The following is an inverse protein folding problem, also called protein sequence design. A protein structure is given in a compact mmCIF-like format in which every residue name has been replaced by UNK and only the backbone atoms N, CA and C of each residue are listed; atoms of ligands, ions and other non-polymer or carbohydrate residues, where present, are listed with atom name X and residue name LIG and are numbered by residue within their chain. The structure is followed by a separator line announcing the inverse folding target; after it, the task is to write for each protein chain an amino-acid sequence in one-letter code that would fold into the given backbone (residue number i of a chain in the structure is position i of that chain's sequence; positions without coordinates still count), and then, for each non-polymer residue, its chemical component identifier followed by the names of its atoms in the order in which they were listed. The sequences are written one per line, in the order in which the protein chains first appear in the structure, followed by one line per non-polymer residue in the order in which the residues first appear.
data_IF_290693158221
#
_entry.id   IF_290693158221
#
_cell.length_a   1.000
_cell.length_b   1.000
_cell.length_c   1.000
_cell.angle_alpha   90.00
_cell.angle_beta   90.00
_cell.angle_gamma   90.00
#
_symmetry.space_group_name_H-M   'P 1'
#
loop_
_entity.id
_entity.type
_entity.pdbx_description
1 polymer ?
#
# COMPACT_ATOMS: atom_id res chain seq x y z
N UNK A 1 -36.74 -14.14 -4.18
CA UNK A 1 -35.34 -15.17 -5.57
C UNK A 1 -34.14 -15.57 -4.69
N UNK A 2 -34.27 -16.05 -4.61
CA UNK A 2 -33.04 -17.21 -3.97
C UNK A 2 -31.39 -16.58 -3.38
N UNK A 3 -31.39 -16.34 -2.15
CA UNK A 3 -29.97 -16.25 -1.74
C UNK A 3 -29.19 -17.21 -1.04
N UNK A 4 -29.50 -18.12 -1.73
CA UNK A 4 -29.03 -19.55 -1.80
C UNK A 4 -28.18 -20.09 -2.41
N UNK A 5 -27.66 -19.65 -3.58
CA UNK A 5 -26.46 -19.62 -4.57
C UNK A 5 -25.28 -19.05 -5.11
N UNK A 6 -24.95 -18.43 -3.77
CA UNK A 6 -23.44 -17.97 -3.82
C UNK A 6 -22.78 -18.62 -3.15
N UNK A 7 -22.97 -19.53 -2.19
CA UNK A 7 -21.82 -20.40 -0.75
C UNK A 7 -21.36 -21.56 -1.24
N UNK A 8 -21.52 -22.42 -2.79
CA UNK A 8 -21.37 -23.55 -3.00
C UNK A 8 -19.80 -23.62 -3.85
N UNK A 9 -19.28 -22.62 -4.41
CA UNK A 9 -18.32 -22.56 -5.80
C UNK A 9 -17.14 -22.32 -4.99
N UNK A 10 -16.32 -21.83 -3.49
CA UNK A 10 -15.59 -22.12 -3.18
C UNK A 10 -14.87 -22.79 -2.25
N UNK A 11 -15.39 -24.36 -2.46
CA UNK A 11 -15.11 -25.01 -1.29
C UNK A 11 -14.51 -26.76 -2.16
N UNK A 12 -14.38 -26.53 -3.43
CA UNK A 12 -13.42 -27.75 -4.53
C UNK A 12 -12.49 -27.45 -4.78
N UNK A 13 -11.20 -26.83 -4.88
CA UNK A 13 -10.14 -26.59 -5.33
C UNK A 13 -9.14 -26.82 -4.37
N UNK A 14 -9.39 -27.47 -3.21
CA UNK A 14 -8.04 -27.52 -1.72
C UNK A 14 -8.26 -28.84 -1.93
N UNK A 15 -7.92 -29.85 -2.86
CA UNK A 15 -7.79 -31.45 -3.12
C UNK A 15 -7.37 -32.04 -3.51
N UNK A 16 -6.26 -31.23 -4.52
CA UNK A 16 -5.32 -31.97 -5.41
C UNK A 16 -3.47 -31.63 -5.61
N UNK A 17 -3.31 -31.21 -4.18
CA UNK A 17 -1.80 -30.91 -4.75
C UNK A 17 -0.87 -31.68 -3.27
N UNK A 18 -1.01 -32.93 -2.69
CA UNK A 18 -0.87 -33.43 -1.86
C UNK A 18 -0.31 -34.47 -2.29
N UNK A 19 0.98 -34.68 -3.10
CA UNK A 19 1.61 -36.60 -3.68
C UNK A 19 2.82 -35.99 -4.62
N UNK A 20 3.48 -35.54 -4.06
CA UNK A 20 5.28 -36.27 -4.71
C UNK A 20 5.97 -35.46 -3.51
N UNK A 21 6.46 -35.88 -2.48
CA UNK A 21 8.08 -35.91 -2.15
C UNK A 21 7.84 -36.84 -1.18
N UNK A 22 9.00 -37.87 -1.26
CA UNK A 22 9.14 -39.35 -0.59
C UNK A 22 9.95 -38.92 0.91
N UNK A 23 9.84 -40.09 1.39
CA UNK A 23 9.89 -39.77 3.10
C UNK A 23 11.54 -39.95 3.14
N UNK A 24 12.36 -39.56 3.73
CA UNK A 24 13.89 -39.46 3.91
C UNK A 24 14.06 -39.04 5.70
N UNK A 25 13.86 -40.47 6.38
CA UNK A 25 13.76 -40.58 7.77
C UNK A 25 15.40 -40.82 8.28
N UNK A 26 15.94 -39.46 8.89
CA UNK A 26 16.96 -40.32 9.48
C UNK A 26 16.95 -40.05 11.20
N UNK A 27 17.96 -41.10 11.69
CA UNK A 27 17.90 -41.51 12.84
C UNK A 27 18.60 -40.36 13.75
N UNK A 28 17.66 -39.98 15.31
CA UNK A 28 18.60 -38.97 16.40
C UNK A 28 19.65 -40.34 16.99
N UNK A 29 20.60 -39.99 17.05
CA UNK A 29 21.83 -40.38 18.26
C UNK A 29 22.02 -39.16 19.17
N UNK A 30 21.45 -39.18 20.16
CA UNK A 30 22.38 -38.40 21.93
C UNK A 30 23.36 -38.37 21.80
N UNK A 31 24.78 -38.02 21.96
CA UNK A 31 25.64 -38.21 22.86
C UNK A 31 25.66 -37.32 24.11
N UNK A 32 25.87 -37.93 25.47
CA UNK A 32 26.15 -37.13 26.54
C UNK A 32 26.86 -36.18 26.61
N UNK A 33 26.81 -35.46 27.84
CA UNK A 33 27.02 -34.74 29.26
C UNK A 33 28.58 -34.33 28.54
N UNK A 34 29.25 -33.02 28.71
CA UNK A 34 30.75 -32.80 29.53
C UNK A 34 30.55 -31.17 29.75
N UNK A 35 30.97 -30.86 31.06
CA UNK A 35 31.24 -29.96 31.54
C UNK A 35 31.88 -28.48 30.95
N UNK A 36 31.96 -27.49 30.99
CA UNK A 36 32.46 -26.44 30.77
C UNK A 36 32.04 -25.37 32.02
N UNK A 37 32.83 -25.17 32.85
CA UNK A 37 32.98 -24.17 33.95
C UNK A 37 33.57 -22.87 33.14
N UNK A 38 32.55 -21.98 33.32
CA UNK A 38 32.68 -20.36 33.00
C UNK A 38 33.92 -19.58 33.34
N UNK A 39 34.99 -19.01 32.96
CA UNK A 39 35.66 -18.43 33.49
C UNK A 39 35.42 -16.99 33.91
N UNK A 40 35.33 -16.60 35.27
CA UNK A 40 34.87 -15.51 35.67
C UNK A 40 35.61 -13.67 35.17
N UNK A 41 35.09 -13.36 34.67
CA UNK A 41 35.25 -12.22 34.02
C UNK A 41 36.17 -10.75 35.68
N UNK A 42 37.32 -10.02 35.36
CA UNK A 42 37.79 -9.35 36.74
C UNK A 42 36.57 -8.44 36.99
N UNK A 43 36.52 -7.57 37.85
CA UNK A 43 35.67 -6.13 38.39
C UNK A 43 37.13 -5.50 38.37
N UNK A 44 36.25 -4.44 36.97
CA UNK A 44 37.17 -3.33 37.00
C UNK A 44 35.99 -2.54 38.07
N UNK A 45 37.45 -1.33 38.53
CA UNK A 45 37.34 -0.47 39.78
C UNK A 45 37.02 0.99 38.81
N UNK A 46 35.76 1.39 39.10
CA UNK A 46 35.50 2.71 38.62
C UNK A 46 36.27 3.49 39.18
N UNK A 47 37.26 4.04 38.67
CA UNK A 47 38.22 5.52 38.79
C UNK A 47 37.21 6.76 38.22
N UNK A 48 37.02 7.57 39.28
CA UNK A 48 36.40 9.22 38.26
C UNK A 48 37.20 10.26 38.26
N UNK A 49 37.65 10.63 36.99
CA UNK A 49 38.34 11.43 36.21
C UNK A 49 36.93 12.14 35.95
N UNK A 50 37.39 13.59 36.99
CA UNK A 50 36.57 14.81 37.28
C UNK A 50 37.43 15.39 35.53
N UNK A 51 36.77 15.53 34.75
CA UNK A 51 36.76 16.63 33.47
C UNK A 51 35.87 17.11 33.79
N UNK A 52 36.09 18.77 33.94
CA UNK A 52 35.45 19.96 33.71
C UNK A 52 35.21 20.43 32.76
N UNK A 53 33.68 19.62 32.60
CA UNK A 53 33.07 20.49 30.68
C UNK A 53 32.39 21.31 31.12
N UNK A 54 32.89 22.50 30.65
CA UNK A 54 32.54 24.20 30.11
C UNK A 54 31.13 23.96 29.59
N UNK A 55 30.31 24.72 30.22
CA UNK A 55 29.00 24.96 29.62
C UNK A 55 28.79 25.14 28.01
N UNK A 56 28.72 24.11 27.10
CA UNK A 56 28.02 24.77 25.98
C UNK A 56 26.67 24.64 25.90
N UNK A 57 26.47 25.96 25.64
CA UNK A 57 25.63 26.10 25.70
C UNK A 57 24.25 25.37 24.28
N UNK A 58 23.54 24.88 25.11
CA UNK A 58 22.52 24.01 24.39
C UNK A 58 21.61 24.95 23.28
N UNK A 59 22.08 24.39 22.09
CA UNK A 59 21.34 24.34 21.22
C UNK A 59 20.13 24.15 21.03
N UNK A 60 19.54 24.97 21.06
CA UNK A 60 17.98 25.02 21.35
C UNK A 60 17.36 24.08 19.84
N UNK A 61 17.78 22.94 20.34
CA UNK A 61 16.76 21.68 19.08
C UNK A 61 15.13 21.77 19.26
N UNK A 62 14.67 23.33 18.19
CA UNK A 62 13.72 23.67 18.46
C UNK A 62 13.04 22.31 17.39
N UNK A 63 12.12 21.11 17.80
CA UNK A 63 12.05 20.11 17.42
C UNK A 63 11.11 20.38 15.87
N UNK A 64 11.70 19.80 14.97
CA UNK A 64 10.94 20.41 13.61
C UNK A 64 9.27 19.48 13.65
N UNK A 65 8.49 20.34 13.18
CA UNK A 65 7.19 19.62 13.57
C UNK A 65 7.48 18.66 12.45
N UNK A 66 6.82 17.49 13.26
CA UNK A 66 6.66 16.31 12.29
C UNK A 66 5.46 16.41 11.18
N UNK A 67 6.21 16.56 9.62
CA UNK A 67 4.76 16.46 8.88
C UNK A 67 4.21 15.67 8.32
N UNK A 68 2.96 16.54 8.10
CA UNK A 68 1.68 16.41 8.39
C UNK A 68 1.03 14.76 7.36
N UNK A 69 0.60 14.42 7.64
CA UNK A 69 -0.08 13.12 6.62
C UNK A 69 -1.12 13.07 6.77
N UNK A 70 -1.78 13.02 4.95
CA UNK A 70 -3.04 13.02 4.40
C UNK A 70 -3.49 11.62 4.87
N UNK A 71 -5.11 11.71 5.69
CA UNK A 71 -5.68 10.32 5.67
C UNK A 71 -6.88 10.56 4.51
N UNK A 72 -6.74 9.04 3.90
CA UNK A 72 -7.81 8.52 2.87
C UNK A 72 -8.33 7.35 3.17
N UNK A 73 -9.64 7.26 2.44
CA UNK A 73 -9.79 5.63 2.71
C UNK A 73 -10.53 5.46 1.31
N UNK A 74 -10.59 4.07 1.16
CA UNK A 74 -10.92 3.29 0.39
C UNK A 74 -11.69 2.89 0.93
N UNK A 75 -13.06 2.57 -0.33
CA UNK A 75 -14.49 1.69 0.17
C UNK A 75 -15.07 1.19 -0.96
N UNK A 76 -15.78 -0.26 -0.96
CA UNK A 76 -16.16 -0.78 -2.35
C UNK A 76 -17.15 -0.14 -2.95
N UNK A 77 -18.14 0.95 -2.14
CA UNK A 77 -19.30 1.46 -2.64
C UNK A 77 -18.88 3.16 -3.45
N UNK A 78 -17.21 2.92 -3.47
CA UNK A 78 -16.95 4.36 -3.97
C UNK A 78 -16.44 4.28 -5.25
N UNK A 79 -17.08 5.50 -5.89
CA UNK A 79 -17.23 7.12 -5.41
C UNK A 79 -18.83 7.00 -5.22
N UNK A 80 -19.77 5.50 -5.94
CA UNK A 80 -21.33 6.02 -5.77
C UNK A 80 -22.07 6.34 -4.53
N UNK A 81 -21.76 5.93 -4.01
CA UNK A 81 -22.05 6.20 -1.98
C UNK A 81 -21.06 6.24 -1.51
N UNK A 82 -21.32 7.33 -0.89
CA UNK A 82 -20.53 7.96 0.57
C UNK A 82 -20.98 8.44 1.24
N UNK A 83 -21.57 7.45 2.06
CA UNK A 83 -22.62 7.61 3.20
C UNK A 83 -21.52 7.11 4.36
N UNK A 84 -21.33 6.28 4.46
CA UNK A 84 -20.11 5.96 5.35
C UNK A 84 -19.01 6.52 5.78
N UNK A 85 -18.50 7.23 4.44
CA UNK A 85 -17.89 7.91 4.65
C UNK A 85 -18.33 9.29 5.62
N UNK A 86 -19.18 9.87 5.29
CA UNK A 86 -20.02 10.98 6.13
C UNK A 86 -20.45 10.29 7.20
N UNK A 87 -20.71 9.52 7.92
CA UNK A 87 -20.68 8.62 8.75
C UNK A 87 -19.12 8.87 9.98
N UNK A 88 -18.07 8.91 9.67
CA UNK A 88 -16.61 8.47 10.25
C UNK A 88 -16.04 10.42 10.01
N UNK A 89 -16.56 11.28 8.86
CA UNK A 89 -16.33 12.65 9.23
C UNK A 89 -16.70 13.39 10.21
N UNK A 90 -18.34 12.64 10.46
CA UNK A 90 -19.23 13.49 11.65
C UNK A 90 -18.95 12.99 13.05
N UNK A 91 -18.16 11.27 13.13
CA UNK A 91 -18.02 11.01 14.24
C UNK A 91 -16.51 11.63 14.58
N UNK A 92 -15.62 11.50 13.50
CA UNK A 92 -13.92 12.39 14.07
C UNK A 92 -14.04 13.71 13.88
N UNK A 93 -15.16 14.55 14.28
CA UNK A 93 -15.33 16.09 13.55
C UNK A 93 -13.99 16.43 12.14
N UNK A 94 -14.07 15.88 11.48
CA UNK A 94 -12.58 15.97 10.76
C UNK A 94 -12.87 15.39 8.84
N UNK A 95 -12.49 15.89 7.98
CA UNK A 95 -13.09 15.80 6.90
C UNK A 95 -11.82 14.81 6.06
N UNK A 96 -12.16 13.77 5.29
CA UNK A 96 -11.06 12.54 4.95
C UNK A 96 -10.59 13.39 3.35
N UNK A 97 -9.84 13.59 3.57
CA UNK A 97 -8.80 14.25 2.21
C UNK A 97 -8.82 13.46 1.35
N UNK A 98 -8.38 12.41 1.14
CA UNK A 98 -8.40 11.26 0.09
C UNK A 98 -9.40 10.19 0.01
N UNK A 99 -10.32 10.32 -1.07
CA UNK A 99 -11.22 9.19 -1.45
C UNK A 99 -10.62 8.38 -2.51
N UNK A 100 -10.65 6.64 -2.17
CA UNK A 100 -9.75 6.06 -3.08
C UNK A 100 -10.77 5.44 -3.96
N UNK A 101 -11.03 4.67 -4.98
CA UNK A 101 -11.68 3.69 -5.16
C UNK A 101 -10.81 2.97 -6.61
N UNK A 102 -11.15 1.77 -7.39
CA UNK A 102 -10.76 0.93 -8.19
C UNK A 102 -11.37 1.78 -9.74
N UNK A 103 -10.53 1.60 -10.59
CA UNK A 103 -11.33 1.44 -11.92
C UNK A 103 -10.68 0.67 -13.06
N UNK A 104 -11.64 -0.64 -13.03
CA UNK A 104 -11.00 -1.51 -14.29
C UNK A 104 -11.28 -1.45 -15.31
N UNK A 105 -10.48 -1.56 -16.26
CA UNK A 105 -10.44 -1.22 -17.81
C UNK A 105 -11.15 -1.87 -18.54
N UNK A 106 -11.51 -3.35 -17.88
CA UNK A 106 -13.13 -4.15 -18.90
C UNK A 106 -13.89 -4.67 -17.93
N UNK A 107 -14.20 -3.97 -16.42
CA UNK A 107 -15.14 -4.17 -15.57
C UNK A 107 -15.31 -2.84 -14.71
N UNK A 108 -15.18 -2.90 -13.41
CA UNK A 108 -15.77 -1.59 -12.80
C UNK A 108 -15.45 -0.29 -13.27
N UNK A 109 -15.81 0.39 -13.12
CA UNK A 109 -16.25 1.93 -13.31
C UNK A 109 -14.70 1.91 -14.86
N UNK A 110 -15.24 1.54 -15.70
CA UNK A 110 -14.19 1.12 -16.86
C UNK A 110 -14.62 2.46 -17.89
N UNK A 111 -15.48 3.02 -17.98
CA UNK A 111 -15.75 4.18 -18.49
C UNK A 111 -14.48 5.55 -17.59
N UNK A 112 -14.28 6.19 -18.41
CA UNK A 112 -14.06 7.49 -17.73
C UNK A 112 -15.54 8.41 -17.33
N UNK A 113 -15.80 8.43 -16.06
CA UNK A 113 -17.02 9.23 -16.15
C UNK A 113 -16.55 10.49 -14.63
N UNK A 114 -16.66 11.98 -15.22
CA UNK A 114 -17.00 12.97 -14.62
C UNK A 114 -17.12 13.35 -13.25
N UNK A 115 -18.58 13.02 -13.35
CA UNK A 115 -19.46 13.15 -11.88
C UNK A 115 -18.87 12.12 -11.05
N UNK A 116 -17.95 11.25 -10.61
CA UNK A 116 -17.37 10.34 -10.11
C UNK A 116 -16.32 11.34 -9.44
N UNK A 117 -15.36 11.89 -10.28
CA UNK A 117 -14.48 12.89 -9.49
C UNK A 117 -15.33 14.49 -9.00
N UNK A 118 -16.18 15.11 -9.82
CA UNK A 118 -16.98 16.10 -8.92
C UNK A 118 -17.77 15.62 -7.60
N UNK A 119 -17.98 14.73 -7.36
CA UNK A 119 -19.08 13.95 -6.36
C UNK A 119 -17.95 14.07 -5.14
N UNK A 120 -16.53 13.92 -5.61
CA UNK A 120 -15.30 13.87 -4.31
C UNK A 120 -14.90 15.32 -4.24
N UNK A 121 -14.36 16.03 -5.52
CA UNK A 121 -13.86 17.39 -5.28
C UNK A 121 -14.55 18.29 -4.59
N UNK A 122 -16.20 17.89 -4.94
CA UNK A 122 -17.23 18.80 -4.32
C UNK A 122 -17.06 18.62 -3.07
N UNK A 123 -16.71 17.49 -2.26
CA UNK A 123 -16.80 17.68 -1.02
C UNK A 123 -15.25 18.14 -0.28
N UNK A 124 -14.85 18.82 -1.32
CA UNK A 124 -12.99 18.96 -0.70
C UNK A 124 -11.89 18.25 -0.73
N UNK A 125 -12.27 17.00 -0.82
CA UNK A 125 -11.31 15.78 -1.28
C UNK A 125 -10.69 15.62 -2.06
N UNK A 126 -9.25 14.93 -2.60
CA UNK A 126 -8.92 14.43 -3.67
C UNK A 126 -9.34 13.60 -4.24
N UNK A 127 -9.83 13.46 -5.52
CA UNK A 127 -9.76 11.68 -5.52
C UNK A 127 -8.66 10.74 -6.30
N UNK A 128 -8.37 9.69 -5.71
CA UNK A 128 -7.57 8.79 -5.87
C UNK A 128 -8.39 7.38 -6.64
N UNK A 129 -7.47 7.02 -7.99
CA UNK A 129 -8.16 5.80 -8.41
C UNK A 129 -6.67 5.37 -8.59
N UNK A 130 -7.13 3.79 -8.43
CA UNK A 130 -6.35 2.72 -9.21
C UNK A 130 -7.01 2.19 -10.14
N UNK A 131 -5.91 2.35 -11.25
CA UNK A 131 -6.44 2.31 -12.45
C UNK A 131 -5.61 0.83 -13.09
N UNK A 132 -6.70 -0.20 -13.43
CA UNK A 132 -6.22 -1.53 -13.46
C UNK A 132 -6.72 -2.05 -14.49
N UNK A 133 -5.44 -2.54 -16.13
CA UNK A 133 -5.68 -2.91 -16.96
C UNK A 133 -6.06 -4.55 -17.09
N UNK A 134 -7.42 -4.63 -16.48
CA UNK A 134 -7.97 -6.25 -16.66
C UNK A 134 -9.20 -5.98 -16.44
N UNK A 135 -10.23 -7.51 -16.96
CA UNK A 135 -11.72 -7.09 -16.27
C UNK A 135 -12.37 -7.09 -15.11
N UNK A 136 -10.95 -7.16 -14.06
CA UNK A 136 -11.41 -7.84 -12.56
C UNK A 136 -11.77 -8.99 -12.01
N UNK A 137 -11.79 -9.59 -13.29
CA UNK A 137 -12.64 -11.17 -13.12
C UNK A 137 -11.81 -12.23 -12.90
N UNK A 138 -10.68 -11.92 -12.20
CA UNK A 138 -9.70 -12.62 -11.98
C UNK A 138 -10.19 -13.86 -10.93
N UNK A 139 -10.60 -14.96 -10.97
CA UNK A 139 -10.59 -16.07 -10.62
C UNK A 139 -8.80 -16.94 -10.69
N UNK A 140 -8.16 -16.36 -10.19
CA UNK A 140 -7.21 -16.74 -10.64
C UNK A 140 -5.99 -16.96 -11.45
N UNK A 141 -6.60 -16.59 -13.14
CA UNK A 141 -6.02 -16.86 -14.46
C UNK A 141 -5.79 -15.52 -14.63
N UNK A 142 -4.36 -15.73 -14.99
CA UNK A 142 -3.82 -14.19 -16.04
C UNK A 142 -4.67 -13.97 -17.42
N UNK A 143 -5.33 -12.97 -17.42
CA UNK A 143 -5.87 -12.78 -18.67
C UNK A 143 -4.86 -12.48 -19.46
N UNK A 144 -4.22 -12.77 -20.59
CA UNK A 144 -2.98 -12.72 -21.95
C UNK A 144 -3.14 -11.43 -22.67
N UNK A 145 -4.88 -11.51 -22.89
CA UNK A 145 -5.17 -10.38 -23.60
C UNK A 145 -4.81 -8.87 -22.74
N UNK A 146 -4.81 -8.84 -21.85
CA UNK A 146 -4.33 -7.32 -20.86
C UNK A 146 -3.09 -7.59 -20.80
N UNK A 147 -2.44 -8.10 -20.58
CA UNK A 147 -0.74 -7.81 -20.74
C UNK A 147 -0.50 -7.14 -21.48
N UNK A 148 1.40 -6.47 -20.66
CA UNK A 148 1.90 -5.75 -21.22
C UNK A 148 1.84 -5.62 -22.54
N UNK A 149 2.62 -6.73 -23.13
CA UNK A 149 3.05 -6.79 -24.62
C UNK A 149 1.78 -6.60 -25.44
N UNK A 150 0.79 -7.58 -25.25
CA UNK A 150 -0.40 -8.22 -26.02
C UNK A 150 -1.57 -6.81 -25.85
N UNK A 151 -1.52 -6.81 -25.02
CA UNK A 151 -2.46 -5.68 -24.26
C UNK A 151 -1.89 -4.13 -24.78
N UNK A 152 -1.26 -3.68 -23.51
CA UNK A 152 -1.41 -2.56 -23.46
C UNK A 152 -0.16 -1.72 -25.05
N UNK A 153 1.05 -2.53 -24.98
CA UNK A 153 2.02 -1.86 -25.84
C UNK A 153 1.38 -2.20 -27.42
N UNK A 154 0.97 -3.34 -27.89
CA UNK A 154 0.13 -3.54 -29.00
C UNK A 154 -1.13 -1.91 -29.41
N UNK A 155 -0.81 -0.86 -28.91
CA UNK A 155 -1.68 0.04 -29.15
C UNK A 155 -3.18 -0.60 -29.23
N UNK A 156 -3.47 -1.53 -28.68
CA UNK A 156 -5.05 -2.19 -28.59
C UNK A 156 -5.99 -0.90 -27.57
N UNK A 157 -5.78 -0.61 -26.86
CA UNK A 157 -6.11 0.08 -25.83
C UNK A 157 -6.04 1.93 -26.16
N UNK A 158 -5.31 2.29 -27.14
CA UNK A 158 -4.76 3.33 -27.24
C UNK A 158 -6.17 4.40 -27.00
N UNK A 159 -7.09 3.95 -27.87
CA UNK A 159 -8.53 4.93 -27.61
C UNK A 159 -9.30 4.94 -26.29
N UNK A 160 -8.89 3.73 -25.79
CA UNK A 160 -9.25 4.01 -24.30
C UNK A 160 -9.14 4.61 -22.91
N UNK A 161 -7.12 4.31 -23.61
CA UNK A 161 -6.48 5.52 -22.75
C UNK A 161 -6.36 6.98 -22.99
N UNK A 162 -6.58 7.44 -24.18
CA UNK A 162 -6.99 8.51 -24.32
C UNK A 162 -8.02 9.22 -24.07
N UNK A 163 -9.62 8.15 -23.94
CA UNK A 163 -10.66 8.33 -23.67
C UNK A 163 -10.43 9.37 -21.92
N UNK A 164 -9.53 8.55 -20.90
CA UNK A 164 -9.59 8.71 -19.96
C UNK A 164 -8.69 9.90 -20.07
N UNK A 165 -7.69 10.10 -20.43
CA UNK A 165 -6.68 11.26 -20.91
C UNK A 165 -7.48 12.41 -20.87
N UNK A 166 -8.07 12.46 -21.78
CA UNK A 166 -9.17 13.42 -22.14
C UNK A 166 -10.12 14.18 -21.23
N UNK A 167 -10.72 12.91 -20.66
CA UNK A 167 -11.72 13.31 -19.89
C UNK A 167 -11.16 13.50 -18.64
N UNK A 168 -9.57 13.30 -18.01
CA UNK A 168 -8.82 14.08 -17.04
C UNK A 168 -8.51 15.81 -17.33
N UNK A 169 -8.06 15.49 -18.61
CA UNK A 169 -7.83 17.08 -18.84
C UNK A 169 -8.86 18.00 -18.80
N UNK A 170 -9.79 17.46 -19.64
CA UNK A 170 -11.23 18.65 -19.62
C UNK A 170 -11.90 18.12 -17.96
N UNK A 171 -11.51 17.52 -16.99
CA UNK A 171 -11.81 17.91 -15.72
C UNK A 171 -11.02 18.65 -15.21
N UNK A 172 -9.79 18.99 -15.29
CA UNK A 172 -8.87 20.17 -15.40
C UNK A 172 -8.28 20.07 -13.72
N UNK A 173 -9.07 18.99 -12.63
CA UNK A 173 -8.74 19.67 -11.03
C UNK A 173 -7.82 18.02 -10.78
N UNK A 174 -6.69 18.27 -9.60
CA UNK A 174 -6.16 17.68 -9.51
C UNK A 174 -6.29 15.67 -9.07
N UNK A 175 -5.96 14.88 -9.48
CA UNK A 175 -6.59 13.26 -9.68
C UNK A 175 -4.72 12.70 -9.32
N UNK A 176 -5.14 11.69 -7.91
CA UNK A 176 -3.98 10.93 -8.03
C UNK A 176 -4.79 9.48 -8.71
N UNK A 177 -3.53 8.93 -9.61
CA UNK A 177 -3.40 7.84 -10.54
C UNK A 177 -2.37 7.01 -9.96
N UNK A 178 -3.24 5.80 -9.50
CA UNK A 178 -2.31 4.53 -9.20
C UNK A 178 -2.09 3.70 -10.64
N UNK A 179 -1.56 3.87 -11.79
CA UNK A 179 -1.79 2.83 -12.76
C UNK A 179 -1.16 1.73 -12.75
N UNK A 180 -1.09 0.13 -12.81
CA UNK A 180 -0.90 -1.08 -12.61
C UNK A 180 0.04 -1.27 -11.45
N UNK A 181 -0.63 -1.13 -10.62
CA UNK A 181 0.45 -1.45 -9.21
C UNK A 181 0.26 -2.96 -8.79
N UNK A 182 0.84 -3.11 -8.14
CA UNK A 182 1.84 -4.00 -7.20
C UNK A 182 2.07 -5.23 -8.75
N UNK A 183 3.23 -4.79 -9.37
CA UNK A 183 3.53 -4.96 -10.47
C UNK A 183 4.57 -6.51 -10.58
N UNK A 184 4.62 -6.74 -9.44
CA UNK A 184 5.74 -7.55 -8.85
C UNK A 184 4.85 -8.82 -8.37
N UNK A 185 5.60 -10.13 -8.50
CA UNK A 185 4.99 -10.80 -7.58
C UNK A 185 3.51 -11.29 -7.03
N UNK A 186 2.84 -11.41 -8.29
CA UNK A 186 1.84 -10.76 -7.93
C UNK A 186 0.83 -11.86 -8.87
N UNK A 187 0.40 -13.11 -8.70
CA UNK A 187 0.41 -14.27 -9.38
C UNK A 187 -1.23 -13.98 -10.62
N UNK A 188 -1.53 -12.86 -10.08
CA UNK A 188 -2.94 -12.61 -10.92
C UNK A 188 -3.17 -11.38 -11.83
N UNK A 189 -2.29 -10.95 -11.34
CA UNK A 189 -2.49 -9.46 -12.29
C UNK A 189 -1.70 -10.17 -13.41
N UNK A 190 -2.54 -9.27 -14.91
CA UNK A 190 -2.10 -9.47 -16.31
C UNK A 190 -1.08 -8.75 -16.72
N UNK A 191 -0.54 -7.46 -15.74
CA UNK A 191 0.38 -6.92 -16.12
C UNK A 191 1.66 -7.36 -15.10
N UNK A 192 1.65 -8.44 -13.99
CA UNK A 192 2.58 -8.32 -13.30
C UNK A 192 3.89 -9.06 -14.23
N UNK A 193 5.21 -8.75 -13.93
CA UNK A 193 6.37 -9.05 -14.07
C UNK A 193 6.43 -10.91 -13.50
N UNK A 194 6.82 -11.65 -15.01
CA UNK A 194 6.75 -13.36 -15.06
C UNK A 194 5.66 -13.88 -15.46
N UNK A 195 4.38 -12.92 -14.85
CA UNK A 195 2.95 -13.35 -15.56
C UNK A 195 3.04 -12.84 -17.16
N UNK A 196 2.25 -13.76 -18.35
CA UNK A 196 1.94 -13.54 -19.52
C UNK A 196 3.35 -13.44 -20.31
N UNK A 197 4.01 -13.73 -19.27
CA UNK A 197 5.65 -13.27 -20.26
C UNK A 197 6.31 -11.90 -19.91
N UNK A 198 5.42 -11.32 -19.18
CA UNK A 198 6.18 -10.05 -19.23
C UNK A 198 7.38 -9.53 -18.40
N UNK A 199 8.12 -8.80 -18.80
CA UNK A 199 9.50 -8.81 -18.28
C UNK A 199 9.16 -7.48 -17.68
N UNK A 200 10.27 -6.96 -16.59
CA UNK A 200 10.62 -5.54 -16.17
C UNK A 200 10.65 -4.27 -17.32
N UNK A 201 11.59 -4.31 -18.23
CA UNK A 201 11.25 -3.66 -19.49
C UNK A 201 10.33 -3.46 -19.79
N UNK A 202 9.07 -4.82 -20.31
CA UNK A 202 7.83 -4.14 -20.64
C UNK A 202 7.23 -3.57 -19.37
N UNK A 203 7.09 -3.51 -18.76
CA UNK A 203 6.65 -2.87 -17.34
C UNK A 203 6.86 -1.50 -17.33
N UNK A 204 8.02 -1.10 -17.52
CA UNK A 204 8.52 0.42 -17.78
C UNK A 204 8.60 0.37 -19.02
N UNK A 205 8.20 0.00 -20.07
CA UNK A 205 7.85 0.85 -21.86
C UNK A 205 6.22 0.95 -21.63
N UNK A 206 5.40 -0.12 -21.09
CA UNK A 206 4.15 0.71 -20.69
C UNK A 206 3.42 1.33 -20.17
N UNK A 207 4.42 2.01 -19.46
CA UNK A 207 4.27 3.51 -17.84
C UNK A 207 4.46 4.03 -18.76
N UNK A 208 5.69 4.03 -19.47
CA UNK A 208 6.12 5.41 -20.32
C UNK A 208 5.12 5.67 -21.66
N UNK A 209 4.48 4.64 -21.85
CA UNK A 209 3.53 4.70 -22.96
C UNK A 209 1.83 4.86 -22.49
N UNK A 210 1.79 4.95 -22.11
CA UNK A 210 0.62 5.21 -21.37
C UNK A 210 0.65 6.43 -20.55
N UNK A 211 1.75 7.12 -19.68
CA UNK A 211 2.30 8.61 -19.48
C UNK A 211 2.35 9.42 -20.69
N UNK A 212 2.27 8.88 -22.06
CA UNK A 212 2.86 9.64 -23.20
C UNK A 212 1.77 9.94 -24.06
N UNK A 213 0.14 8.74 -23.86
CA UNK A 213 -1.07 9.34 -24.26
C UNK A 213 -1.41 10.33 -23.30
N UNK A 214 -1.34 10.36 -22.08
CA UNK A 214 -2.08 11.55 -21.14
C UNK A 214 -1.19 12.98 -21.50
N UNK A 215 0.28 12.95 -21.93
CA UNK A 215 1.07 14.20 -21.85
C UNK A 215 0.58 14.67 -23.24
N UNK A 216 0.40 13.67 -24.66
CA UNK A 216 -0.24 14.05 -25.60
C UNK A 216 -1.82 14.77 -25.59
N UNK A 217 -2.53 14.59 -24.36
CA UNK A 217 -4.01 15.04 -23.98
C UNK A 217 -3.79 16.21 -23.21
N UNK A 218 -2.49 16.67 -22.68
CA UNK A 218 -2.88 17.80 -22.13
C UNK A 218 -3.06 17.48 -20.46
N UNK A 219 -3.24 16.27 -20.28
CA UNK A 219 -3.63 15.67 -18.78
C UNK A 219 -2.73 16.21 -17.35
N UNK A 220 -1.90 17.22 -17.49
CA UNK A 220 -1.11 18.13 -16.84
C UNK A 220 -1.59 17.95 -15.46
N UNK A 221 -3.04 17.51 -14.98
CA UNK A 221 -3.19 17.55 -13.37
C UNK A 221 -3.54 16.15 -12.53
N UNK A 222 -2.73 15.55 -13.59
CA UNK A 222 -2.63 13.67 -13.44
C UNK A 222 -1.38 13.73 -12.11
N UNK A 223 -1.80 13.50 -11.13
CA UNK A 223 -0.26 13.19 -10.11
C UNK A 223 -0.04 11.10 -10.13
N UNK A 224 0.47 10.61 -11.06
CA UNK A 224 1.58 9.33 -11.01
C UNK A 224 1.89 8.91 -9.66
N UNK A 225 1.39 8.01 -9.25
CA UNK A 225 1.95 6.81 -8.36
C UNK A 225 2.46 5.47 -8.92
N UNK A 226 2.99 5.31 -8.79
CA UNK A 226 4.12 4.09 -8.91
C UNK A 226 4.09 3.39 -7.37
N UNK A 227 3.47 2.15 -7.70
CA UNK A 227 3.22 1.62 -6.30
C UNK A 227 3.37 0.13 -6.65
N UNK A 228 4.69 -0.39 -5.80
CA UNK A 228 4.86 -1.86 -5.39
C UNK A 228 4.21 -2.41 -4.52
N UNK A 229 4.25 -3.35 -3.96
CA UNK A 229 3.51 -4.47 -2.79
C UNK A 229 4.99 -4.44 -1.97
N UNK A 230 4.35 -5.01 -0.65
CA UNK A 230 5.50 -5.49 0.18
C UNK A 230 5.43 -6.94 0.64
N UNK A 231 6.85 -7.32 -0.13
CA UNK A 231 6.89 -8.70 0.21
C UNK A 231 7.33 -9.33 1.05
N UNK A 232 6.68 -10.09 1.94
CA UNK A 232 6.54 -11.00 3.50
C UNK A 232 8.09 -11.60 3.18
N UNK A 233 8.82 -10.81 4.29
CA UNK A 233 10.17 -11.74 4.65
C UNK A 233 11.85 -11.29 3.83
N UNK A 234 11.17 -10.55 2.86
CA UNK A 234 11.96 -10.15 1.64
C UNK A 234 13.09 -9.53 2.47
N UNK A 235 14.59 -9.42 2.33
CA UNK A 235 15.56 -8.61 2.57
C UNK A 235 15.86 -7.17 2.04
N UNK A 236 16.45 -6.63 2.72
CA UNK A 236 16.54 -4.96 2.07
C UNK A 236 16.66 -4.95 0.82
N UNK A 237 18.11 -5.57 0.54
CA UNK A 237 18.34 -6.18 -0.57
C UNK A 237 17.33 -6.70 -1.99
N UNK A 238 17.01 -7.61 -1.46
CA UNK A 238 16.04 -8.01 -2.26
C UNK A 238 14.80 -7.05 -2.66
N UNK A 239 14.61 -5.87 -1.88
CA UNK A 239 13.43 -5.32 -2.14
C UNK A 239 14.29 -3.98 -3.26
N UNK A 240 15.47 -3.42 -2.56
CA UNK A 240 16.12 -2.38 -3.51
C UNK A 240 16.11 -2.92 -4.74
N UNK A 241 16.76 -4.12 -5.03
CA UNK A 241 17.00 -4.15 -6.35
C UNK A 241 15.44 -4.77 -7.02
N UNK A 242 14.20 -5.19 -6.57
CA UNK A 242 12.89 -5.29 -7.32
C UNK A 242 12.96 -4.00 -7.96
N UNK A 243 12.59 -3.18 -6.86
CA UNK A 243 11.96 -1.92 -6.62
C UNK A 243 12.92 -1.14 -7.67
N UNK A 244 14.47 -1.21 -7.52
CA UNK A 244 15.04 -0.49 -8.70
C UNK A 244 14.73 -1.24 -10.13
N UNK A 245 14.76 -2.27 -10.26
CA UNK A 245 14.55 -2.85 -11.49
C UNK A 245 13.41 -2.77 -12.33
N UNK A 246 12.33 -2.11 -11.61
CA UNK A 246 10.80 -1.89 -11.96
C UNK A 246 10.66 -0.09 -11.72
N UNK A 247 11.77 0.38 -11.36
CA UNK A 247 11.33 1.75 -10.90
C UNK A 247 11.10 2.73 -12.17
N UNK A 248 10.41 3.27 -12.45
CA UNK A 248 10.57 4.55 -14.26
C UNK A 248 11.42 5.42 -13.70
N UNK A 249 11.21 6.21 -12.87
CA UNK A 249 12.27 7.09 -12.47
C UNK A 249 11.57 8.33 -11.70
N UNK A 250 12.69 9.55 -11.82
CA UNK A 250 11.67 10.68 -10.36
C UNK A 250 11.25 11.47 -11.41
N UNK A 251 11.57 11.35 -12.77
CA UNK A 251 11.05 11.80 -13.96
C UNK A 251 9.39 11.60 -14.03
N UNK A 252 9.21 10.32 -14.11
CA UNK A 252 8.32 9.88 -15.02
C UNK A 252 7.16 9.49 -13.60
N UNK A 253 7.44 9.86 -12.33
CA UNK A 253 6.40 9.65 -11.30
C UNK A 253 6.30 10.65 -10.74
N UNK A 254 4.95 10.88 -10.06
CA UNK A 254 4.91 12.18 -8.85
C UNK A 254 5.06 11.46 -7.40
N UNK A 255 4.41 10.25 -7.46
CA UNK A 255 4.65 9.90 -6.07
C UNK A 255 5.09 8.34 -6.06
N UNK A 256 5.76 7.72 -5.28
CA UNK A 256 5.87 6.60 -4.63
C UNK A 256 4.61 5.71 -3.38
N UNK A 257 4.35 4.54 -3.75
CA UNK A 257 3.61 3.98 -3.08
C UNK A 257 3.77 2.74 -2.23
N UNK A 258 3.70 2.21 -1.25
CA UNK A 258 3.60 0.72 -0.53
C UNK A 258 2.60 0.33 -0.41
N UNK A 259 1.88 -0.62 -0.09
CA UNK A 259 0.64 -1.38 0.16
C UNK A 259 0.98 -2.05 1.54
N UNK A 260 0.64 -2.00 2.52
CA UNK A 260 0.98 -2.34 3.57
C UNK A 260 -0.18 -3.13 4.58
N UNK A 261 0.17 -4.11 5.31
CA UNK A 261 -0.75 -5.10 6.20
C UNK A 261 -0.42 -5.88 7.21
N UNK A 262 -1.09 -5.47 7.92
CA UNK A 262 -1.32 -6.42 8.98
C UNK A 262 -1.97 -7.52 9.43
N UNK A 263 -1.34 -9.00 8.24
CA UNK A 263 -2.05 -9.81 8.09
C UNK A 263 -2.62 -10.64 9.37
N UNK A 264 -1.83 -10.79 10.25
CA UNK A 264 -1.97 -11.80 11.56
C UNK A 264 -1.35 -12.80 10.92
N UNK A 265 -1.87 -13.84 12.01
CA UNK A 265 -1.33 -15.44 11.31
C UNK A 265 -1.63 -16.13 10.22
N UNK A 266 -3.09 -15.89 9.61
CA UNK A 266 -3.92 -16.53 8.63
C UNK A 266 -3.78 -16.59 7.49
N UNK A 267 -3.32 -15.29 6.46
CA UNK A 267 -2.77 -15.51 5.26
C UNK A 267 -1.56 -15.96 4.92
N UNK A 268 -1.60 -16.85 3.82
CA UNK A 268 0.06 -17.50 3.44
C UNK A 268 1.04 -16.27 2.52
N UNK A 269 0.10 -15.39 2.38
CA UNK A 269 0.79 -14.12 1.32
C UNK A 269 1.29 -13.26 2.28
N UNK A 270 1.25 -13.22 3.95
CA UNK A 270 1.35 -12.20 4.82
C UNK A 270 2.55 -12.30 5.35
N UNK A 271 2.75 -12.19 6.83
CA UNK A 271 4.20 -12.79 7.21
C UNK A 271 3.58 -14.18 8.39
N UNK A 272 2.29 -14.25 8.26
CA UNK A 272 2.12 -15.52 8.89
C UNK A 272 1.61 -14.74 10.75
N UNK A 273 2.27 -13.96 11.14
CA UNK A 273 2.43 -13.47 12.60
C UNK A 273 1.67 -12.02 12.53
N UNK A 274 0.78 -11.67 13.89
CA UNK A 274 0.71 -10.34 13.89
C UNK A 274 2.20 -9.06 14.35
N UNK A 275 1.74 -8.18 13.46
CA UNK A 275 2.78 -6.75 13.16
C UNK A 275 2.23 -6.03 13.46
N UNK A 276 3.04 -4.87 13.84
CA UNK A 276 3.12 -3.54 13.85
C UNK A 276 3.28 -2.70 12.36
N UNK A 277 2.62 -1.87 12.21
CA UNK A 277 2.99 -0.82 11.12
C UNK A 277 4.34 -0.79 10.73
N UNK A 278 5.49 -0.06 12.27
CA UNK A 278 6.75 0.09 11.66
C UNK A 278 7.59 -1.18 11.51
N UNK A 279 6.70 -2.48 11.96
CA UNK A 279 7.52 -3.73 11.72
C UNK A 279 7.74 -4.05 10.47
N UNK A 280 6.36 -4.06 9.46
CA UNK A 280 5.83 -4.15 8.18
C UNK A 280 6.83 -3.37 7.03
N UNK A 281 6.83 -1.70 7.90
CA UNK A 281 7.35 -1.14 6.98
C UNK A 281 8.54 -0.89 7.08
N UNK A 282 9.04 -0.86 7.61
CA UNK A 282 10.87 -0.50 7.75
C UNK A 282 11.59 -0.88 6.85
N UNK A 283 11.55 -2.20 6.28
CA UNK A 283 12.74 -2.55 5.30
C UNK A 283 12.17 -2.10 3.93
N UNK A 284 10.87 -2.22 3.61
CA UNK A 284 10.53 -2.11 2.20
C UNK A 284 10.80 -0.71 2.63
N UNK A 285 10.35 0.44 3.28
CA UNK A 285 10.98 1.87 3.45
C UNK A 285 12.05 2.40 3.16
N UNK A 286 13.06 1.47 3.50
CA UNK A 286 14.32 1.91 3.71
C UNK A 286 15.16 2.01 2.31
N UNK A 287 14.61 0.21 1.54
CA UNK A 287 14.61 0.14 0.12
C UNK A 287 14.43 1.32 -0.49
N UNK A 288 12.65 1.42 -1.10
CA UNK A 288 12.26 2.58 -1.43
C UNK A 288 12.61 3.65 -1.67
N UNK A 289 13.33 4.25 -0.45
CA UNK A 289 14.09 5.53 -0.51
C UNK A 289 15.01 5.39 -0.86
N UNK A 290 15.64 4.45 -1.12
CA UNK A 290 17.05 4.56 -1.60
C UNK A 290 17.00 4.50 -3.37
N UNK A 291 15.75 4.07 -3.85
CA UNK A 291 15.57 4.15 -4.97
C UNK A 291 15.14 5.70 -5.25
N UNK A 292 13.93 5.55 -4.95
CA UNK A 292 13.52 7.47 -5.44
C UNK A 292 13.65 8.42 -4.07
N UNK A 293 13.59 9.81 -4.63
CA UNK A 293 13.60 10.82 -4.05
C UNK A 293 12.26 11.36 -3.50
N UNK A 294 11.20 11.06 -4.07
CA UNK A 294 9.75 11.48 -4.42
C UNK A 294 9.51 11.22 -2.75
N UNK A 295 8.36 11.57 -2.61
CA UNK A 295 7.45 11.62 -1.22
C UNK A 295 6.45 10.07 -1.68
N UNK A 296 6.37 9.50 -0.69
CA UNK A 296 5.68 8.08 -0.27
C UNK A 296 4.20 8.11 0.29
N UNK A 297 3.68 7.59 -0.42
CA UNK A 297 2.30 7.08 0.26
C UNK A 297 2.25 5.80 0.33
N UNK A 298 1.24 5.26 1.52
CA UNK A 298 0.23 4.39 2.07
C UNK A 298 -0.90 4.16 1.21
N UNK A 299 -1.09 3.54 -0.08
CA UNK A 299 -2.54 3.69 -1.10
C UNK A 299 -3.33 2.41 -0.24
N UNK A 300 -2.83 1.93 0.28
CA UNK A 300 -3.27 0.80 0.75
C UNK A 300 -2.86 0.06 2.37
N UNK A 301 -3.40 0.32 3.41
CA UNK A 301 -3.16 0.10 4.69
C UNK A 301 -4.54 -0.89 5.64
N UNK A 302 -4.39 -1.67 6.14
CA UNK A 302 -5.22 -2.19 7.05
C UNK A 302 -4.37 -3.19 7.88
N UNK A 303 -5.31 -3.14 9.12
CA UNK A 303 -4.82 -5.00 10.11
C UNK A 303 -5.93 -5.09 10.18
N UNK A 304 -5.73 -6.71 10.35
CA UNK A 304 -6.97 -7.80 11.01
C UNK A 304 -7.26 -7.57 12.15
N UNK A 305 -8.18 -8.38 13.16
CA UNK A 305 -8.67 -8.58 14.36
C UNK A 305 -7.94 -9.68 14.72
N UNK A 306 -7.33 -10.48 13.90
CA UNK A 306 -6.87 -11.79 14.53
C UNK A 306 -5.45 -11.81 14.62
N UNK A 307 -4.97 -12.23 15.65
CA UNK A 307 -3.47 -12.41 16.50
C UNK A 307 -2.81 -10.94 17.34
N UNK A 308 -4.10 -10.12 17.12
CA UNK A 308 -3.83 -8.86 18.42
C UNK A 308 -4.77 -8.24 18.65
N UNK A 309 -4.76 -6.84 18.81
CA UNK A 309 -5.56 -5.85 19.25
C UNK A 309 -5.66 -4.81 17.99
N UNK A 310 -6.27 -4.98 16.99
CA UNK A 310 -6.61 -3.90 15.42
C UNK A 310 -6.80 -2.35 15.92
N UNK A 311 -7.38 -2.35 17.48
CA UNK A 311 -7.97 -0.84 17.87
C UNK A 311 -6.40 -0.40 18.76
N UNK A 312 -5.67 -1.35 19.31
CA UNK A 312 -4.20 -0.76 19.93
C UNK A 312 -3.24 -0.70 18.19
N UNK A 313 -3.21 -1.33 17.59
CA UNK A 313 -2.32 -0.97 15.99
C UNK A 313 -3.07 -0.10 15.66
N UNK A 314 -3.89 0.39 15.32
CA UNK A 314 -4.69 1.60 14.56
C UNK A 314 -3.92 2.95 15.37
N UNK A 315 -4.16 2.88 16.81
CA UNK A 315 -3.77 3.75 17.61
C UNK A 315 -2.14 3.96 17.86
N UNK A 316 -1.66 2.78 17.78
CA UNK A 316 0.00 3.24 18.06
C UNK A 316 0.64 3.61 16.11
N UNK A 317 -0.24 2.61 15.28
CA UNK A 317 0.14 3.02 13.85
C UNK A 317 -0.17 4.66 13.48
N UNK A 318 -1.08 5.08 13.85
CA UNK A 318 -1.71 6.67 13.42
C UNK A 318 -0.93 7.86 14.56
N UNK A 319 -0.81 6.93 15.73
CA UNK A 319 0.12 8.34 16.80
C UNK A 319 1.43 8.04 16.68
N UNK A 320 1.95 7.40 16.76
CA UNK A 320 3.51 7.03 17.08
C UNK A 320 4.63 6.13 16.14
N UNK A 321 4.11 4.97 15.79
CA UNK A 321 4.88 4.80 14.51
C UNK A 321 5.61 5.66 13.14
N UNK A 322 4.09 6.30 12.72
CA UNK A 322 4.08 6.72 11.72
C UNK A 322 5.24 7.90 11.59
N UNK A 323 5.32 8.20 12.79
CA UNK A 323 6.35 9.62 12.81
C UNK A 323 7.62 9.12 12.49
N UNK A 324 7.98 7.49 12.36
CA UNK A 324 9.30 6.94 12.10
C UNK A 324 9.53 7.00 10.55
N UNK A 325 8.63 7.26 10.26
CA UNK A 325 8.88 7.36 8.73
C UNK A 325 8.34 8.88 7.62
N UNK A 326 9.42 9.70 7.87
CA UNK A 326 8.69 11.30 7.65
C UNK A 326 9.04 11.24 5.72
N UNK A 327 9.11 10.30 5.07
CA UNK A 327 8.70 10.62 3.74
C UNK A 327 7.33 10.09 3.51
N UNK A 328 6.95 9.49 4.23
CA UNK A 328 4.73 9.53 4.38
C UNK A 328 4.56 10.62 4.66
N UNK A 329 3.11 10.62 3.28
CA UNK A 329 2.78 12.28 3.11
C UNK A 329 1.21 11.61 3.35
N UNK A 330 0.71 10.62 2.90
CA UNK A 330 -0.49 10.15 3.01
C UNK A 330 -0.76 8.28 3.00
N UNK A 331 -1.87 8.19 3.75
CA UNK A 331 -2.19 7.01 4.31
C UNK A 331 -3.80 6.54 4.09
N UNK A 332 -3.64 5.69 2.57
CA UNK A 332 -5.35 5.41 2.57
C UNK A 332 -6.19 3.98 3.08
N UNK A 333 -7.00 4.20 4.30
CA UNK A 333 -7.25 2.84 4.94
C UNK A 333 -7.95 1.80 4.05
N UNK A 334 -7.85 0.85 3.52
CA UNK A 334 -8.71 -0.24 3.13
C UNK A 334 -9.68 -0.75 3.76
N UNK A 335 -11.41 -0.16 3.84
CA UNK A 335 -11.86 -0.23 4.65
C UNK A 335 -13.00 -1.16 4.06
N UNK A 336 -12.44 -2.56 3.96
CA UNK A 336 -13.36 -3.49 3.43
C UNK A 336 -13.48 -4.84 3.92
N UNK A 337 -14.18 -5.56 3.86
CA UNK A 337 -14.76 -7.16 4.91
C UNK A 337 -13.75 -8.05 3.40
N UNK A 338 -13.09 -8.44 3.21
CA UNK A 338 -12.26 -9.01 1.91
C UNK A 338 -11.41 -10.83 2.59
N UNK A 339 -10.64 -10.90 2.20
CA UNK A 339 -9.94 -12.04 2.85
C UNK A 339 -9.55 -12.07 4.24
N UNK A 340 -9.74 -10.81 5.11
CA UNK A 340 -9.89 -10.40 6.10
C UNK A 340 -10.77 -9.26 6.68
N UNK A 341 -10.77 -8.95 7.67
CA UNK A 341 -11.71 -7.89 8.54
C UNK A 341 -10.97 -6.59 8.49
N UNK A 342 -10.67 -6.22 7.38
CA UNK A 342 -9.80 -5.07 7.03
C UNK A 342 -10.92 -3.80 6.87
N UNK A 343 -11.90 -3.84 7.20
CA UNK A 343 -12.80 -2.52 7.76
C UNK A 343 -12.70 -2.31 9.22
N UNK A 344 -13.01 -0.64 9.40
CA UNK A 344 -12.80 -0.19 10.27
C UNK A 344 -14.09 -0.53 11.14
N UNK A 345 -15.01 -0.42 10.69
CA UNK A 345 -16.12 -1.30 11.52
C UNK A 345 -15.97 -3.00 12.10
N UNK A 346 -15.07 -3.32 12.00
CA UNK A 346 -15.00 -4.68 12.60
C UNK A 346 -15.23 -4.88 13.42
N UNK A 347 -14.72 -3.89 14.67
CA UNK A 347 -15.07 -4.16 16.05
C UNK A 347 -15.37 -2.36 16.21
N UNK A 348 -16.48 -2.16 17.51
CA UNK A 348 -16.59 -0.88 18.18
C UNK A 348 -15.43 0.10 18.69
N UNK A 349 -14.09 -0.82 18.97
CA UNK A 349 -12.94 -0.68 19.62
C UNK A 349 -12.09 -0.04 18.38
N UNK A 350 -12.04 -0.78 17.51
CA UNK A 350 -11.54 -0.73 16.19
C UNK A 350 -11.66 0.90 15.14
N UNK A 351 -13.16 0.78 15.57
CA UNK A 351 -13.58 2.48 14.76
C UNK A 351 -13.39 3.47 15.90
N UNK A 352 -14.07 3.43 17.22
CA UNK A 352 -13.49 4.32 18.10
C UNK A 352 -11.83 5.02 18.08
N UNK A 353 -10.85 4.01 18.19
CA UNK A 353 -9.30 4.29 17.76
C UNK A 353 -9.24 5.09 16.40
N UNK A 354 -9.82 4.50 14.98
CA UNK A 354 -9.89 5.48 14.17
C UNK A 354 -10.32 6.78 14.29
N UNK A 355 -11.17 6.97 14.95
CA UNK A 355 -12.36 8.05 15.05
C UNK A 355 -11.40 8.99 16.09
N UNK A 356 -10.42 8.81 17.16
CA UNK A 356 -9.70 9.40 17.53
C UNK A 356 -8.30 9.58 17.37
N UNK A 357 -7.56 8.94 16.50
CA UNK A 357 -6.72 9.38 15.72
C UNK A 357 -6.83 9.84 15.00
N UNK A 358 -7.79 9.99 13.46
CA UNK A 358 -8.53 10.80 12.64
C UNK A 358 -8.58 11.89 13.37
N UNK A 359 -9.11 12.56 14.37
CA UNK A 359 -9.19 14.03 14.74
C UNK A 359 -7.73 14.12 15.33
N UNK A 360 -7.02 14.49 14.97
CA UNK A 360 -5.97 14.61 15.33
C UNK A 360 -5.19 15.80 14.63
N UNK A 361 -4.72 16.09 14.70
CA UNK A 361 -4.33 17.62 13.52
C UNK A 361 -3.41 17.59 12.60
N UNK A 362 -2.48 16.28 13.26
CA UNK A 362 -1.13 15.87 12.06
C UNK A 362 -2.02 15.28 11.35
N UNK A 363 -3.04 14.33 11.36
CA UNK A 363 -3.77 13.45 10.34
C UNK A 363 -4.73 14.18 9.69
N UNK A 364 -4.87 15.52 9.66
CA UNK A 364 -5.83 16.03 9.07
C UNK A 364 -5.24 17.17 8.06
N UNK A 365 -4.30 16.93 7.72
CA UNK A 365 -3.47 17.77 6.47
C UNK A 365 -4.33 18.70 5.63
N UNK A 366 -3.99 19.77 4.53
CA UNK A 366 -5.26 20.08 3.91
C UNK A 366 -4.23 19.43 2.81
N UNK A 367 -5.11 19.40 1.62
CA UNK A 367 -4.34 18.40 0.51
C UNK A 367 -3.71 19.32 -0.30
N UNK A 368 -3.56 20.59 -0.34
CA UNK A 368 -2.95 21.35 -1.14
C UNK A 368 -1.09 21.16 -1.21
N UNK A 369 -1.31 21.16 0.25
CA UNK A 369 0.23 20.78 1.03
C UNK A 369 0.67 19.81 0.15
N UNK A 370 -0.27 18.67 0.00
CA UNK A 370 0.23 17.28 -0.32
C UNK A 370 0.90 17.31 -1.56
N UNK A 371 -0.20 18.33 -2.63
CA UNK A 371 -0.28 18.47 -3.86
C UNK A 371 1.39 19.37 -4.28
N UNK A 372 1.93 20.30 -3.49
CA UNK A 372 2.70 21.11 -3.57
C UNK A 372 4.28 20.80 -3.03
N UNK A 373 4.09 19.21 -2.62
CA UNK A 373 4.80 18.69 -2.34
C UNK A 373 5.46 17.82 -3.74
#
# INVERSE_FOLDING_TARGET
MDKHRFLVVVLAVLVQLAAVFGAARAESTTPENSDYSQPRLPVLVETTMDLGLSSARGRDQRSVPPTPVVLGIYQPSFPNDLSQLSDYERRSGRKIPIIHWYAQWGGWKSAFDRNDLEAVSARGSLPMITWEPWTGSAQGQPEPNWSLRNGILSGRFDAYIDSWARGMAAYGKPVLLRFAHEMHDHPFYPWAVGINGNSAEDYLTAWRYVRGIFARSNATNVHWIWNPHVIAGASESTYESTYRALYPGDSEVDWVGLDVYNTGPDLDWGSARWQSLAQVLSTPYRAITAVSSKGLLLPEVGSTENGGSKSQWITTALTTELAQFPRVRALVWFDVDKEQQWNLNSSQSALQSWVAAAAQPRLSADVSMFLLS
#
